data_IF_491206400708
#
_entry.id   IF_491206400708
#
_cell.length_a   1.000
_cell.length_b   1.000
_cell.length_c   1.000
_cell.angle_alpha   90.00
_cell.angle_beta   90.00
_cell.angle_gamma   90.00
#
_symmetry.space_group_name_H-M   'P 1'
#
loop_
_entity.id
_entity.type
_entity.pdbx_description
1 polymer ?
#
# COMPACT_ATOMS: atom_id res chain seq x y z
N UNK A 1 17.66 0.36 -9.47
CA UNK A 1 16.24 1.41 -9.27
C UNK A 1 16.63 2.91 -10.12
N UNK A 2 15.96 3.00 -10.92
CA UNK A 2 16.69 4.79 -11.63
C UNK A 2 15.26 5.69 -11.64
N UNK A 3 15.57 6.29 -11.14
CA UNK A 3 14.40 7.48 -10.90
C UNK A 3 14.57 8.94 -12.01
N UNK A 4 13.96 9.02 -13.00
CA UNK A 4 13.55 9.73 -14.11
C UNK A 4 12.93 10.86 -13.52
N UNK A 5 12.97 12.14 -14.31
CA UNK A 5 12.52 13.43 -14.06
C UNK A 5 10.99 13.16 -14.05
N UNK A 6 10.62 12.35 -15.19
CA UNK A 6 9.24 11.83 -15.77
C UNK A 6 8.12 11.61 -14.21
N UNK A 7 9.22 10.76 -13.17
CA UNK A 7 8.63 10.15 -12.35
C UNK A 7 8.39 11.29 -11.05
N UNK A 8 9.46 12.44 -10.82
CA UNK A 8 8.96 13.02 -10.08
C UNK A 8 7.67 14.29 -10.24
N UNK A 9 8.00 14.17 -11.40
CA UNK A 9 6.45 14.78 -12.41
C UNK A 9 5.10 14.10 -11.65
N UNK A 10 5.20 13.29 -12.13
CA UNK A 10 4.08 12.21 -12.24
C UNK A 10 3.50 12.26 -10.73
N UNK A 11 4.83 11.95 -9.44
CA UNK A 11 4.64 12.23 -7.62
C UNK A 11 3.82 13.54 -7.70
N UNK A 12 4.53 14.59 -8.35
CA UNK A 12 3.84 15.67 -7.90
C UNK A 12 2.50 15.93 -8.61
N UNK A 13 2.22 15.81 -9.32
CA UNK A 13 0.88 15.61 -9.80
C UNK A 13 -0.27 14.92 -9.25
N UNK A 14 0.06 13.59 -8.97
CA UNK A 14 -0.95 12.69 -8.26
C UNK A 14 -0.77 13.11 -6.65
N UNK A 15 0.06 13.80 -6.29
CA UNK A 15 0.32 14.07 -4.94
C UNK A 15 -0.62 15.38 -4.82
N UNK A 16 -1.18 16.39 -5.93
CA UNK A 16 -1.60 17.29 -5.91
C UNK A 16 -3.05 16.62 -6.22
N UNK A 17 -3.49 16.06 -6.82
CA UNK A 17 -4.87 15.73 -7.38
C UNK A 17 -5.45 15.06 -6.21
N UNK A 18 -4.93 14.25 -5.42
CA UNK A 18 -5.55 13.57 -4.74
C UNK A 18 -5.43 14.05 -2.87
N UNK A 19 -4.19 14.63 -2.88
CA UNK A 19 -4.35 15.83 -1.50
C UNK A 19 -4.76 17.05 -1.20
N UNK A 20 -4.39 18.01 -2.58
CA UNK A 20 -4.79 19.29 -2.07
C UNK A 20 -5.85 20.12 -1.03
N UNK A 21 -7.01 19.09 -1.49
CA UNK A 21 -7.81 19.62 -0.54
C UNK A 21 -8.11 18.95 1.26
N UNK A 22 -6.81 18.76 1.41
CA UNK A 22 -6.38 18.49 2.55
C UNK A 22 -5.13 18.70 3.32
N UNK A 23 -3.80 18.78 2.16
CA UNK A 23 -2.62 19.54 2.53
C UNK A 23 -2.27 20.58 1.34
N UNK A 24 -2.34 21.64 2.67
CA UNK A 24 -1.74 22.90 1.81
C UNK A 24 -0.59 23.05 1.25
N UNK A 25 0.40 21.86 1.62
CA UNK A 25 1.98 22.40 1.08
C UNK A 25 2.15 21.70 -0.23
N UNK A 26 1.20 20.90 -0.82
CA UNK A 26 0.95 20.29 -2.29
C UNK A 26 0.53 21.45 -3.04
N UNK A 27 -0.16 22.78 -2.58
CA UNK A 27 -1.15 23.35 -3.30
C UNK A 27 0.31 24.62 -4.00
N UNK A 28 1.12 23.89 -4.42
CA UNK A 28 2.40 24.69 -5.23
C UNK A 28 3.18 23.66 -7.02
N UNK A 29 3.76 24.44 -7.65
CA UNK A 29 4.54 24.28 -8.75
C UNK A 29 5.49 23.10 -8.41
N UNK A 30 6.03 23.26 -7.04
CA UNK A 30 7.14 22.39 -7.02
C UNK A 30 6.74 21.81 -5.26
N UNK A 31 6.69 20.38 -5.11
CA UNK A 31 6.56 20.14 -3.44
C UNK A 31 7.48 20.20 -2.71
N UNK A 32 7.73 20.64 -1.52
CA UNK A 32 8.22 21.08 -0.58
C UNK A 32 9.50 19.56 -0.30
N UNK A 33 10.30 19.65 -0.16
CA UNK A 33 11.45 18.47 -0.32
C UNK A 33 11.37 17.18 0.72
N UNK A 34 10.31 17.73 1.83
CA UNK A 34 10.06 16.55 2.77
C UNK A 34 8.93 16.05 2.04
N UNK A 35 7.92 16.38 1.73
CA UNK A 35 6.73 15.54 0.83
C UNK A 35 7.41 15.15 -0.55
N UNK A 36 7.88 15.38 -1.42
CA UNK A 36 8.64 15.26 -2.54
C UNK A 36 9.52 13.54 -1.60
N UNK A 37 10.35 13.57 -0.93
CA UNK A 37 11.38 12.44 -0.13
C UNK A 37 10.60 11.52 0.15
N UNK A 38 9.13 11.83 1.08
CA UNK A 38 8.26 10.69 1.62
C UNK A 38 7.35 10.10 0.29
N UNK A 39 6.99 10.65 -0.57
CA UNK A 39 6.90 10.02 -1.90
C UNK A 39 7.77 9.05 -2.48
N UNK A 40 9.30 9.34 -3.05
CA UNK A 40 10.18 8.63 -3.37
C UNK A 40 10.37 7.74 -3.01
N UNK A 41 10.65 7.39 -1.65
CA UNK A 41 10.88 6.90 -0.26
C UNK A 41 9.87 5.68 -0.41
N UNK A 42 8.67 5.76 -0.68
CA UNK A 42 7.43 4.75 -0.98
C UNK A 42 8.07 4.05 -2.38
N UNK A 43 8.44 4.76 -3.44
CA UNK A 43 8.40 4.16 -4.88
C UNK A 43 9.96 3.45 -5.17
N UNK A 44 10.93 3.75 -4.26
CA UNK A 44 11.98 3.22 -3.83
C UNK A 44 11.92 1.98 -3.23
N UNK A 45 10.85 1.88 -1.94
CA UNK A 45 10.51 0.64 -1.24
C UNK A 45 9.81 -0.36 -2.36
N UNK A 46 9.28 0.12 -2.94
CA UNK A 46 7.93 -0.52 -3.80
C UNK A 46 9.04 -1.61 -4.65
N UNK A 47 9.72 -0.76 -5.37
CA UNK A 47 10.96 -1.35 -6.19
C UNK A 47 11.57 -2.04 -6.11
N UNK A 48 12.21 -1.90 -4.71
CA UNK A 48 13.26 -3.18 -3.90
C UNK A 48 12.30 -4.21 -3.30
N UNK A 49 11.42 -3.96 -3.12
CA UNK A 49 10.37 -5.46 -2.76
C UNK A 49 10.62 -5.98 -3.90
N UNK A 50 10.15 -5.78 -5.26
CA UNK A 50 10.01 -6.08 -6.73
C UNK A 50 11.70 -7.27 -6.88
N UNK A 51 12.78 -6.34 -6.95
CA UNK A 51 14.33 -7.05 -6.34
C UNK A 51 14.16 -8.03 -5.31
N UNK A 52 13.48 -7.85 -3.91
CA UNK A 52 13.09 -9.21 -3.12
C UNK A 52 11.98 -10.16 -3.95
N UNK A 53 12.14 -10.35 -5.07
CA UNK A 53 10.46 -11.18 -5.59
C UNK A 53 9.16 -11.22 -5.04
N UNK A 54 9.13 -10.16 -4.56
CA UNK A 54 7.36 -9.70 -4.06
C UNK A 54 6.93 -9.20 -5.76
N UNK A 55 5.74 -9.42 -5.85
CA UNK A 55 4.90 -9.32 -7.06
C UNK A 55 3.47 -8.06 -6.29
N UNK A 56 3.23 -7.33 -7.40
CA UNK A 56 1.81 -6.52 -7.01
C UNK A 56 1.18 -7.32 -6.41
N UNK A 57 0.56 -6.61 -5.03
CA UNK A 57 -0.73 -7.19 -4.09
C UNK A 57 -1.50 -6.14 -4.54
N UNK A 58 -2.67 -5.86 -5.51
CA UNK A 58 -3.63 -5.45 -5.38
C UNK A 58 -4.86 -5.27 -4.25
N UNK A 59 -4.80 -6.58 -3.95
CA UNK A 59 -6.02 -6.41 -2.68
C UNK A 59 -5.49 -6.29 -1.31
N UNK A 60 -4.73 -5.42 -1.68
CA UNK A 60 -4.17 -4.79 0.01
C UNK A 60 -5.10 -3.88 0.49
N UNK A 61 -5.26 -2.85 -0.62
CA UNK A 61 -6.41 -1.53 0.17
C UNK A 61 -7.09 -1.88 0.30
N UNK A 62 -8.08 -2.94 -0.29
CA UNK A 62 -9.27 -3.79 -0.64
C UNK A 62 -9.69 -4.05 1.10
N UNK A 63 -8.78 -4.75 2.17
CA UNK A 63 -8.67 -4.93 3.32
C UNK A 63 -9.31 -3.67 4.25
N UNK A 64 -9.37 -2.60 3.71
CA UNK A 64 -9.07 -1.23 4.78
C UNK A 64 -10.46 -1.14 4.21
N UNK A 65 -11.40 -0.69 5.69
CA UNK A 65 -12.28 -0.16 5.33
C UNK A 65 -12.58 1.46 5.14
N UNK A 66 -13.86 1.79 4.15
CA UNK A 66 -13.30 3.21 3.52
C UNK A 66 -13.03 4.21 4.36
N UNK A 67 -14.25 4.22 5.84
CA UNK A 67 -14.06 5.31 7.03
C UNK A 67 -13.06 4.74 7.60
N UNK A 68 -11.94 3.98 7.98
CA UNK A 68 -10.46 3.67 8.33
C UNK A 68 -9.61 4.92 8.21
N UNK A 69 -9.42 5.19 6.93
CA UNK A 69 -8.93 5.74 6.02
C UNK A 69 -9.24 7.80 6.77
N UNK A 70 -10.39 8.08 6.86
CA UNK A 70 -10.53 9.19 8.08
C UNK A 70 -9.97 9.12 9.04
N UNK A 71 -9.40 8.13 9.59
CA UNK A 71 -8.92 7.82 11.16
C UNK A 71 -7.58 8.17 11.49
N UNK A 72 -7.48 9.29 12.05
CA UNK A 72 -5.99 9.37 12.56
C UNK A 72 -4.97 8.19 13.11
N UNK A 73 -5.98 7.68 14.03
CA UNK A 73 -4.82 5.89 14.84
C UNK A 73 -5.13 5.32 14.02
N UNK A 74 -6.04 5.02 13.16
CA UNK A 74 -5.70 3.60 12.09
C UNK A 74 -4.74 4.44 11.00
N UNK A 75 -4.93 5.23 10.04
CA UNK A 75 -3.87 5.56 9.20
C UNK A 75 -1.97 6.10 9.78
N UNK A 76 -2.13 6.17 11.09
CA UNK A 76 -0.68 6.57 11.84
C UNK A 76 -0.28 5.30 11.74
N UNK A 77 -0.86 3.99 12.29
CA UNK A 77 -0.78 2.70 12.37
C UNK A 77 -0.46 1.96 11.14
N UNK A 78 -1.29 2.14 10.06
CA UNK A 78 -1.40 1.04 8.83
C UNK A 78 -1.35 1.61 7.31
N UNK A 79 -1.61 3.49 7.33
CA UNK A 79 -1.02 3.82 6.47
C UNK A 79 -2.69 3.66 5.18
N UNK A 80 -2.35 4.10 4.24
CA UNK A 80 -3.19 3.56 3.59
C UNK A 80 -3.76 2.09 2.45
N UNK A 81 -2.61 1.21 3.29
CA UNK A 81 -2.61 -0.31 2.70
C UNK A 81 -2.14 -0.94 3.46
N UNK A 82 -2.30 -2.03 3.83
CA UNK A 82 -1.11 -3.23 4.03
C UNK A 82 0.07 -3.27 3.36
N UNK A 83 -0.05 -2.79 2.15
CA UNK A 83 1.08 -3.47 1.39
C UNK A 83 2.11 -2.28 0.92
N UNK A 84 3.38 -2.03 0.62
CA UNK A 84 4.05 -0.97 -0.09
C UNK A 84 3.66 -1.51 -1.51
N UNK A 85 3.80 -3.04 -1.78
CA UNK A 85 3.48 -3.47 -3.31
C UNK A 85 1.85 -3.58 -3.91
N UNK A 86 1.08 -2.48 -3.56
CA UNK A 86 0.20 -2.25 -3.78
C UNK A 86 -0.06 -0.40 -4.34
N UNK A 87 -0.71 -0.69 -5.25
CA UNK A 87 -0.73 0.91 -6.24
C UNK A 87 -1.88 1.46 -5.11
N UNK A 88 -2.35 2.06 -4.17
CA UNK A 88 -2.90 2.18 -3.22
C UNK A 88 -2.16 3.91 -2.56
N UNK A 89 -2.18 4.52 -3.66
CA UNK A 89 -1.68 5.75 -3.71
C UNK A 89 -1.33 6.79 -2.92
N UNK A 90 -1.98 7.74 -2.98
CA UNK A 90 -2.30 9.06 -1.76
C UNK A 90 -3.75 9.11 -1.05
N UNK A 91 -3.82 8.96 0.23
CA UNK A 91 -5.32 9.44 1.05
C UNK A 91 -6.38 10.16 0.15
N UNK A 92 -6.71 10.08 -0.80
CA UNK A 92 -7.85 10.64 -1.38
C UNK A 92 -9.38 10.88 -0.70
N UNK A 93 -9.35 9.93 0.06
CA UNK A 93 -10.66 9.81 0.81
C UNK A 93 -10.92 10.48 2.15
N UNK A 94 -9.58 10.90 2.37
CA UNK A 94 -9.38 12.51 3.57
C UNK A 94 -10.15 13.38 3.62
N UNK A 95 -11.20 13.90 4.27
CA UNK A 95 -11.58 15.29 4.00
C UNK A 95 -11.31 16.85 4.67
N UNK A 96 -11.47 18.12 4.45
CA UNK A 96 -11.12 19.03 5.61
C UNK A 96 -10.75 19.34 6.92
N UNK A 97 -11.75 18.37 7.19
CA UNK A 97 -12.08 18.43 8.50
C UNK A 97 -11.03 16.42 9.39
N UNK A 98 -10.37 16.57 8.60
CA UNK A 98 -9.79 15.34 9.07
C UNK A 98 -8.35 15.49 9.37
N UNK A 99 -8.03 16.49 10.09
CA UNK A 99 -7.01 16.85 10.49
C UNK A 99 -5.69 15.54 11.33
N UNK A 100 -4.20 15.61 10.45
CA UNK A 100 -3.86 14.95 11.36
C UNK A 100 -3.51 13.27 10.48
N UNK A 101 -4.67 13.52 9.74
CA UNK A 101 -4.96 11.66 9.32
C UNK A 101 -3.62 11.50 8.40
N UNK A 102 -2.93 10.48 8.19
CA UNK A 102 -1.96 10.03 7.37
C UNK A 102 -2.20 9.78 5.55
N UNK A 103 -1.89 10.75 4.46
CA UNK A 103 -1.97 10.97 3.16
C UNK A 103 -1.36 9.91 2.27
N UNK A 104 -0.31 9.08 3.05
CA UNK A 104 0.60 8.02 2.10
C UNK A 104 0.56 6.62 2.51
N UNK A 105 0.95 5.82 2.17
CA UNK A 105 1.02 4.39 2.50
C UNK A 105 2.23 4.38 2.74
N UNK A 106 2.13 3.41 4.40
CA UNK A 106 3.23 2.66 5.58
C UNK A 106 4.48 3.02 4.71
N UNK A 107 5.33 2.97 6.15
CA UNK A 107 6.80 2.79 5.41
C UNK A 107 6.79 1.29 4.30
N UNK A 108 6.21 0.15 5.64
CA UNK A 108 6.42 -1.12 5.10
C UNK A 108 4.81 -1.38 5.24
N UNK A 109 4.25 -2.52 5.25
CA UNK A 109 2.91 -2.55 5.11
C UNK A 109 2.67 -3.81 6.00
N UNK A 110 1.84 -4.33 7.02
CA UNK A 110 2.15 -5.58 7.91
C UNK A 110 1.92 -7.29 6.82
N UNK A 111 1.43 -6.80 5.42
CA UNK A 111 1.64 -7.70 4.59
C UNK A 111 3.23 -7.83 4.12
N UNK A 112 3.83 -6.61 4.14
CA UNK A 112 5.09 -6.70 3.77
C UNK A 112 6.14 -7.61 4.53
N UNK A 113 6.00 -7.21 5.35
CA UNK A 113 6.47 -7.93 7.12
C UNK A 113 6.33 -9.73 6.87
N UNK A 114 5.10 -10.15 6.69
CA UNK A 114 4.89 -10.90 6.56
C UNK A 114 5.16 -12.15 4.97
N UNK A 115 4.99 -11.16 4.12
CA UNK A 115 5.82 -12.16 3.02
C UNK A 115 7.35 -12.23 2.66
N UNK A 116 7.71 -10.99 3.57
CA UNK A 116 8.96 -11.32 3.52
C UNK A 116 9.40 -12.78 4.90
N UNK A 117 8.94 -12.93 5.44
CA UNK A 117 9.15 -13.61 6.67
C UNK A 117 8.55 -15.19 5.92
N UNK A 118 7.76 -15.14 5.04
CA UNK A 118 6.80 -16.23 4.46
C UNK A 118 8.40 -16.82 3.54
N UNK A 119 8.66 -15.86 2.99
CA UNK A 119 10.14 -16.27 2.15
C UNK A 119 11.33 -16.69 2.05
N UNK A 120 11.76 -15.90 3.21
CA UNK A 120 13.44 -15.64 3.44
C UNK A 120 13.11 -15.75 5.32
N UNK A 121 12.51 -16.14 6.13
CA UNK A 121 13.09 -16.52 7.36
C UNK A 121 13.31 -17.77 7.38
N UNK A 122 15.10 -17.69 7.92
CA UNK A 122 15.51 -19.22 8.13
C UNK A 122 14.65 -20.44 9.19
N UNK A 123 14.37 -21.47 9.25
CA UNK A 123 14.20 -22.65 10.36
C UNK A 123 14.83 -23.80 10.49
N UNK A 124 15.77 -22.76 11.54
CA UNK A 124 17.02 -24.32 11.42
C UNK A 124 16.51 -25.39 11.98
N UNK A 125 15.28 -25.81 12.59
CA UNK A 125 14.96 -27.21 12.93
C UNK A 125 14.39 -27.50 11.50
N UNK A 126 13.92 -26.75 10.54
CA UNK A 126 13.88 -28.19 9.62
C UNK A 126 14.96 -28.53 8.71
N UNK A 127 15.00 -29.63 8.68
CA UNK A 127 16.44 -30.75 7.91
C UNK A 127 15.78 -31.22 6.53
N UNK A 128 14.57 -31.30 6.27
CA UNK A 128 13.88 -30.95 4.58
C UNK A 128 13.12 -29.96 4.35
N UNK A 129 13.29 -30.48 2.96
CA UNK A 129 12.21 -29.14 2.42
C UNK A 129 10.47 -29.32 2.62
N UNK A 130 10.16 -30.50 3.10
CA UNK A 130 8.90 -30.83 3.63
C UNK A 130 8.62 -30.65 5.03
N UNK A 131 9.64 -30.98 5.83
CA UNK A 131 9.13 -30.38 6.97
C UNK A 131 9.75 -28.52 7.02
N UNK A 132 10.45 -27.71 6.35
CA UNK A 132 10.03 -26.45 6.54
C UNK A 132 9.00 -25.93 5.79
N UNK A 133 8.21 -26.69 4.61
CA UNK A 133 7.23 -26.60 4.05
C UNK A 133 5.72 -26.48 5.27
N UNK A 134 5.99 -27.45 5.75
CA UNK A 134 4.98 -27.76 6.70
C UNK A 134 5.06 -26.00 7.95
N UNK A 135 6.15 -25.65 8.36
CA UNK A 135 6.28 -24.95 9.19
C UNK A 135 5.93 -23.49 8.35
N UNK A 136 5.80 -23.03 7.40
CA UNK A 136 5.53 -22.09 6.71
C UNK A 136 3.86 -22.37 6.21
N UNK A 137 3.68 -23.55 6.03
CA UNK A 137 1.97 -23.41 5.51
C UNK A 137 1.13 -23.46 7.01
N UNK A 138 1.78 -23.11 7.99
CA UNK A 138 1.43 -23.19 9.31
C UNK A 138 1.46 -21.58 9.51
N UNK A 139 2.14 -21.12 9.02
CA UNK A 139 2.29 -19.26 9.06
C UNK A 139 1.24 -18.74 8.00
N UNK A 140 1.07 -19.58 6.99
CA UNK A 140 0.04 -19.22 6.45
C UNK A 140 -1.24 -19.25 6.88
N UNK A 141 -1.99 -20.76 7.14
CA UNK A 141 -2.98 -20.85 7.86
C UNK A 141 -3.07 -20.13 8.77
N UNK A 142 -2.11 -19.49 9.87
CA UNK A 142 -2.59 -18.57 11.20
C UNK A 142 -3.23 -17.21 10.31
N UNK A 143 -2.51 -17.10 9.39
CA UNK A 143 -3.16 -15.41 8.85
C UNK A 143 -4.43 -15.70 7.85
N UNK A 144 -4.74 -16.65 7.03
CA UNK A 144 -6.14 -16.70 6.06
C UNK A 144 -7.30 -15.82 6.48
N UNK A 145 -7.55 -16.51 7.68
CA UNK A 145 -8.77 -15.44 7.99
C UNK A 145 -8.38 -14.11 8.22
N UNK A 146 -7.39 -13.44 8.03
CA UNK A 146 -7.09 -11.60 8.35
C UNK A 146 -6.94 -11.30 6.91
N UNK A 147 -8.64 -10.25 6.87
CA UNK A 147 -8.01 -9.91 5.07
C UNK A 147 -6.95 -8.87 4.56
N UNK A 148 -6.02 -8.50 6.04
CA UNK A 148 -4.71 -7.71 5.79
C UNK A 148 -3.53 -8.43 5.05
N UNK A 149 -3.86 -10.31 4.93
CA UNK A 149 -2.86 -10.48 4.68
C UNK A 149 -3.24 -11.45 3.60
N UNK A 150 -4.56 -10.82 2.91
CA UNK A 150 -4.93 -11.26 1.45
C UNK A 150 -3.70 -11.23 0.38
N UNK A 151 -3.89 -11.85 -1.00
CA UNK A 151 -3.14 -11.27 -1.69
C UNK A 151 -3.91 -11.43 -2.95
N UNK A 152 -4.07 -10.55 -3.78
CA UNK A 152 -4.60 -10.42 -4.97
C UNK A 152 -3.48 -9.70 -5.83
N UNK A 153 -3.05 -10.18 -7.14
CA UNK A 153 -2.27 -10.57 -8.07
C UNK A 153 -2.73 -8.83 -9.47
N UNK A 154 -2.09 -8.02 -9.85
CA UNK A 154 -2.39 -7.10 -10.60
C UNK A 154 -3.12 -7.92 -11.95
N UNK A 155 -4.32 -7.05 -12.40
CA UNK A 155 -5.02 -7.42 -13.63
C UNK A 155 -4.64 -6.71 -14.88
N UNK A 156 -3.89 -7.61 -15.65
CA UNK A 156 -3.46 -6.22 -16.79
C UNK A 156 -4.46 -6.61 -18.05
N UNK A 157 -5.43 -7.78 -17.97
CA UNK A 157 -5.55 -8.37 -19.46
C UNK A 157 -7.85 -7.90 -18.90
N UNK A 158 -7.50 -7.30 -18.08
CA UNK A 158 -9.62 -7.13 -17.48
C UNK A 158 -9.89 -7.36 -15.96
N UNK A 159 -10.59 -7.01 -15.56
CA UNK A 159 -10.68 -6.25 -14.20
C UNK A 159 -12.12 -8.05 -14.01
N UNK A 160 -11.43 -9.26 -13.58
CA UNK A 160 -12.12 -10.06 -13.19
C UNK A 160 -12.52 -10.32 -11.70
N UNK A 161 -11.54 -9.57 -10.84
CA UNK A 161 -12.31 -9.50 -8.52
C UNK A 161 -12.04 -8.27 -8.68
N UNK A 162 -13.20 -7.36 -8.29
CA UNK A 162 -13.09 -5.64 -8.15
C UNK A 162 -13.02 -5.69 -6.57
N UNK A 163 -12.06 -6.66 -5.72
CA UNK A 163 -11.45 -6.75 -4.69
C UNK A 163 -9.71 -6.09 -4.76
N UNK A 164 -9.39 -6.33 -6.19
CA UNK A 164 -8.09 -6.05 -6.53
C UNK A 164 -8.00 -5.41 -7.64
N UNK A 165 -8.55 -4.21 -7.89
CA UNK A 165 -8.32 -3.12 -8.23
C UNK A 165 -7.08 -2.17 -8.54
N UNK A 166 -6.46 -1.81 -9.11
CA UNK A 166 -5.51 -0.35 -9.12
C UNK A 166 -5.87 0.49 -8.99
N UNK A 167 -5.28 1.66 -7.90
CA UNK A 167 -5.41 2.91 -7.67
C UNK A 167 -6.63 3.38 -6.95
N UNK A 168 -7.02 1.92 -6.37
CA UNK A 168 -8.39 2.41 -5.59
C UNK A 168 -7.97 2.35 -3.97
N UNK A 169 -8.59 3.00 -3.10
CA UNK A 169 -8.73 2.62 -1.84
C UNK A 169 -9.93 3.02 -1.14
N UNK A 170 -9.55 1.30 0.09
CA UNK A 170 -10.86 1.02 0.89
C UNK A 170 -11.48 -0.07 0.16
N UNK A 171 -12.99 -1.13 0.84
CA UNK A 171 -13.51 -1.56 0.86
C UNK A 171 -14.73 -1.25 -0.10
N UNK A 172 -15.19 -0.44 -0.62
CA UNK A 172 -16.12 0.01 -1.41
C UNK A 172 -15.50 1.30 -2.13
N UNK A 173 -15.16 1.13 -3.50
CA UNK A 173 -14.39 2.35 -4.57
C UNK A 173 -15.40 3.04 -4.88
N UNK A 174 -16.80 2.63 -4.66
CA UNK A 174 -17.69 3.78 -4.82
C UNK A 174 -18.01 4.88 -3.98
N UNK A 175 -17.76 4.45 -2.50
CA UNK A 175 -17.95 5.30 -1.29
C UNK A 175 -16.36 6.01 -1.39
N UNK A 176 -15.32 5.57 -1.87
CA UNK A 176 -14.08 6.30 -1.74
C UNK A 176 -14.17 6.98 -2.31
N UNK A 177 -14.09 6.98 -3.68
CA UNK A 177 -14.53 7.86 -4.92
C UNK A 177 -15.32 9.03 -4.85
N UNK A 178 -16.52 8.45 -4.41
CA UNK A 178 -17.17 9.73 -3.80
C UNK A 178 -17.01 11.22 -3.01
N UNK A 179 -15.83 10.52 -1.78
CA UNK A 179 -14.77 11.30 -1.35
C UNK A 179 -13.67 12.09 -1.96
N UNK A 180 -13.32 11.45 -3.04
CA UNK A 180 -12.14 11.99 -3.79
C UNK A 180 -12.95 13.23 -5.16
N UNK A 181 -13.86 12.86 -4.85
CA UNK A 181 -14.45 13.98 -6.21
C UNK A 181 -14.67 15.52 -5.32
#
# INVERSE_FOLDING_TARGET
>A
VYIYHDVIRLVNDMRFMQTAQVDERVRTTKLPDDVLYESLRYIVAHEVGHCLGLMHNMASSFSIPVDSLRSVTFTEKYGTTPSIMDYARYNYVAQPEDRGVRLTPPELGVYDYYAIKVNYQPIPEATTAEEENQVVQGWIAEKASDPMYRYGKQQIRGVYDPSALTEDLGDDAVKAGNYGM
#
